data_IF_962228209360
#
_entry.id   IF_962228209360
#
_cell.length_a   1.000
_cell.length_b   1.000
_cell.length_c   1.000
_cell.angle_alpha   90.00
_cell.angle_beta   90.00
_cell.angle_gamma   90.00
#
_symmetry.space_group_name_H-M   'P 1'
#
loop_
_entity.id
_entity.type
_entity.pdbx_description
1 polymer ?
#
# COMPACT_ATOMS: atom_id res chain seq x y z
N UNK A 1 16.69 28.63 14.94
CA UNK A 1 16.40 28.21 15.79
C UNK A 1 15.88 26.65 15.52
N UNK A 2 16.30 25.41 16.18
CA UNK A 2 16.03 24.19 15.61
C UNK A 2 14.58 23.31 15.38
N UNK A 3 13.86 24.67 13.87
CA UNK A 3 12.63 24.01 13.72
C UNK A 3 12.78 23.81 12.31
N UNK A 4 11.73 23.05 11.77
CA UNK A 4 11.89 23.25 9.95
C UNK A 4 12.56 21.47 10.08
N UNK A 5 13.87 21.43 8.48
CA UNK A 5 14.36 20.06 8.26
C UNK A 5 15.14 20.31 9.26
N UNK A 6 15.56 19.43 9.87
CA UNK A 6 17.03 19.32 10.30
C UNK A 6 17.80 17.68 9.97
N UNK A 7 19.02 17.93 10.06
CA UNK A 7 20.15 17.13 9.89
C UNK A 7 19.81 16.15 10.99
N UNK A 8 19.73 14.83 11.10
CA UNK A 8 20.28 13.88 12.27
C UNK A 8 20.97 12.24 11.54
N UNK A 9 21.89 12.25 12.37
CA UNK A 9 22.15 10.97 12.77
C UNK A 9 21.76 10.07 13.71
N UNK A 10 21.39 9.24 13.47
CA UNK A 10 20.73 8.14 14.46
C UNK A 10 22.34 8.14 15.47
N UNK A 11 21.83 7.84 16.78
CA UNK A 11 23.08 7.41 17.82
C UNK A 11 23.67 6.05 17.69
N UNK A 12 24.65 5.93 18.08
CA UNK A 12 25.38 5.04 18.81
C UNK A 12 24.68 3.51 18.68
N UNK A 13 23.64 3.66 19.90
CA UNK A 13 22.66 2.55 19.74
C UNK A 13 21.70 3.19 19.16
N UNK A 14 21.06 2.32 18.55
CA UNK A 14 20.02 2.23 17.32
C UNK A 14 19.55 0.59 16.53
N UNK A 15 18.39 1.20 16.27
CA UNK A 15 17.89 -0.38 15.79
C UNK A 15 17.83 -0.14 14.03
N UNK A 16 18.23 1.18 13.89
CA UNK A 16 18.47 1.43 12.27
C UNK A 16 20.08 1.96 11.89
N UNK A 17 19.88 1.47 10.80
CA UNK A 17 21.74 2.16 10.05
C UNK A 17 21.61 3.31 10.24
N UNK A 18 23.15 3.91 11.05
CA UNK A 18 23.54 4.96 11.00
C UNK A 18 24.12 5.83 9.78
N UNK A 19 23.12 6.64 9.55
CA UNK A 19 23.07 7.17 8.09
C UNK A 19 22.96 8.92 8.42
N UNK A 20 23.20 9.99 7.70
CA UNK A 20 22.24 11.07 8.22
C UNK A 20 21.24 11.04 7.36
N UNK A 21 20.39 11.83 8.06
CA UNK A 21 19.12 11.58 7.32
C UNK A 21 18.46 13.46 7.82
N UNK A 22 17.34 13.42 6.95
CA UNK A 22 16.34 14.40 7.32
C UNK A 22 15.33 14.69 8.03
N UNK A 23 14.67 15.36 9.38
CA UNK A 23 13.89 15.04 10.14
C UNK A 23 13.20 16.45 10.21
N UNK A 24 11.82 16.36 10.23
CA UNK A 24 11.45 17.67 10.43
C UNK A 24 10.86 17.84 11.65
N UNK A 25 11.17 19.03 12.18
CA UNK A 25 10.48 19.65 13.58
C UNK A 25 9.66 20.26 13.41
N UNK A 26 8.02 19.62 13.52
CA UNK A 26 7.01 20.97 13.08
C UNK A 26 7.15 22.62 14.24
N UNK A 27 7.26 22.24 15.64
CA UNK A 27 7.05 23.19 16.47
C UNK A 27 8.06 22.47 17.60
N UNK A 28 8.51 23.69 18.65
CA UNK A 28 9.14 23.77 19.46
C UNK A 28 8.86 24.32 20.51
N UNK A 29 8.40 24.15 21.93
CA UNK A 29 8.26 25.20 22.87
C UNK A 29 8.74 25.14 24.03
N UNK A 30 9.40 25.92 24.36
CA UNK A 30 10.32 26.08 26.02
C UNK A 30 9.57 25.85 27.23
N UNK A 31 9.29 25.46 28.12
CA UNK A 31 8.29 25.10 28.86
C UNK A 31 8.58 25.88 30.34
N UNK A 32 10.06 25.40 30.49
CA UNK A 32 10.56 25.83 31.62
C UNK A 32 11.72 25.53 31.65
N UNK A 33 12.52 26.80 32.05
CA UNK A 33 14.50 26.67 32.22
C UNK A 33 14.84 26.93 33.62
N UNK A 34 15.65 26.57 34.23
CA UNK A 34 15.90 26.72 35.59
C UNK A 34 17.72 26.63 35.41
N UNK A 35 18.17 27.73 35.27
CA UNK A 35 19.32 27.88 34.92
C UNK A 35 20.64 27.74 36.11
N UNK A 36 20.07 27.33 37.61
CA UNK A 36 21.07 27.23 38.35
C UNK A 36 20.96 25.62 38.48
N UNK A 37 19.95 25.03 37.96
CA UNK A 37 20.01 23.50 38.01
C UNK A 37 20.34 22.73 36.16
N UNK A 38 20.73 23.91 35.45
CA UNK A 38 20.81 23.76 34.22
C UNK A 38 20.01 22.96 33.66
N UNK A 39 18.43 22.52 34.04
CA UNK A 39 17.67 21.69 33.41
C UNK A 39 16.67 22.98 32.74
N UNK A 40 16.05 22.14 31.51
CA UNK A 40 15.12 22.89 30.41
C UNK A 40 14.06 22.16 30.14
N UNK A 41 13.17 22.20 30.48
CA UNK A 41 11.78 21.35 29.78
C UNK A 41 11.31 21.94 28.52
N UNK A 42 11.10 21.18 27.33
CA UNK A 42 10.77 21.77 26.88
C UNK A 42 9.75 20.77 25.97
N UNK A 43 8.49 20.94 25.22
CA UNK A 43 8.03 20.28 24.26
C UNK A 43 8.14 20.45 23.05
N UNK A 44 8.01 19.54 21.97
CA UNK A 44 8.53 19.51 20.52
C UNK A 44 7.78 18.39 19.83
N UNK A 45 7.02 19.03 18.66
CA UNK A 45 6.89 18.19 17.59
C UNK A 45 7.35 18.00 16.53
N UNK A 46 7.57 16.51 16.18
CA UNK A 46 8.78 16.08 15.58
C UNK A 46 7.68 15.03 14.43
N UNK A 47 8.95 14.68 13.01
CA UNK A 47 8.39 13.86 12.34
C UNK A 47 8.57 12.20 12.95
N UNK A 48 7.91 11.04 12.93
CA UNK A 48 8.49 9.58 13.28
C UNK A 48 10.02 9.65 12.77
N UNK A 49 10.66 8.85 13.69
CA UNK A 49 12.15 8.43 13.45
C UNK A 49 12.76 9.53 13.78
N UNK A 50 12.68 10.89 14.32
CA UNK A 50 13.24 11.63 14.71
C UNK A 50 14.27 11.37 16.38
N UNK A 51 15.15 11.62 16.54
CA UNK A 51 15.85 11.36 17.68
C UNK A 51 16.10 12.25 18.46
N UNK A 52 15.32 12.52 20.09
CA UNK A 52 15.30 13.25 20.84
C UNK A 52 16.80 13.66 21.28
N UNK A 53 17.47 12.42 22.22
CA UNK A 53 18.46 12.58 22.66
C UNK A 53 19.92 13.65 21.44
N UNK A 54 19.79 13.29 19.92
CA UNK A 54 20.79 14.16 18.94
C UNK A 54 20.09 15.52 18.95
N UNK A 55 18.75 16.03 19.48
CA UNK A 55 18.08 17.11 19.29
C UNK A 55 18.86 17.83 20.61
N UNK A 56 19.07 16.84 21.66
CA UNK A 56 19.64 17.36 22.95
C UNK A 56 21.04 18.05 22.60
N UNK A 57 21.60 17.20 22.12
CA UNK A 57 22.89 17.13 21.60
C UNK A 57 23.44 18.19 20.95
N UNK A 58 22.63 18.39 19.65
CA UNK A 58 22.41 20.32 18.59
C UNK A 58 22.03 21.03 19.81
N UNK A 59 21.43 21.14 20.64
CA UNK A 59 21.13 22.26 20.91
C UNK A 59 22.21 22.64 22.17
N UNK A 60 22.77 22.00 22.98
CA UNK A 60 24.21 22.38 23.64
C UNK A 60 25.16 22.30 22.87
N UNK A 61 25.32 22.15 21.85
CA UNK A 61 26.63 22.40 20.56
C UNK A 61 26.29 23.87 20.09
N UNK A 62 24.98 24.40 19.90
CA UNK A 62 24.34 25.52 19.56
C UNK A 62 24.57 26.47 20.44
N UNK A 63 24.21 26.20 21.33
CA UNK A 63 24.89 26.97 22.97
C UNK A 63 26.54 27.07 23.28
N UNK A 64 27.20 26.08 23.08
CA UNK A 64 28.36 25.71 23.04
C UNK A 64 28.63 25.69 24.26
N UNK A 65 27.69 24.91 25.54
CA UNK A 65 28.28 24.83 26.74
C UNK A 65 27.90 23.43 26.95
N UNK A 66 27.38 22.32 25.55
CA UNK A 66 27.42 21.29 25.66
C UNK A 66 26.01 20.35 26.56
N UNK A 67 25.52 19.61 25.69
CA UNK A 67 23.80 19.31 26.35
C UNK A 67 23.56 17.76 26.17
N UNK A 68 22.42 17.15 26.75
CA UNK A 68 22.32 15.63 26.86
C UNK A 68 20.84 15.73 27.55
N UNK A 69 19.81 14.59 26.88
CA UNK A 69 18.86 14.54 27.14
C UNK A 69 18.73 13.60 28.74
N UNK A 70 18.03 14.34 29.84
CA UNK A 70 18.07 13.51 31.07
C UNK A 70 16.49 13.05 30.75
N UNK A 71 15.51 13.60 30.67
CA UNK A 71 14.49 12.86 30.62
C UNK A 71 13.90 12.83 29.25
N UNK A 72 12.38 11.97 28.71
CA UNK A 72 11.49 12.46 27.78
C UNK A 72 10.52 11.30 28.10
N UNK A 73 9.11 11.94 28.30
CA UNK A 73 8.27 11.87 28.05
C UNK A 73 7.15 11.93 27.11
N UNK A 74 6.79 10.67 25.82
CA UNK A 74 6.49 10.99 25.18
C UNK A 74 4.64 11.12 25.33
N UNK A 75 4.25 12.34 24.73
CA UNK A 75 2.68 12.65 25.15
C UNK A 75 2.01 12.79 23.93
N UNK A 76 2.66 11.90 22.71
CA UNK A 76 1.17 11.46 21.67
C UNK A 76 2.07 11.13 20.63
N UNK A 77 1.29 9.69 20.08
CA UNK A 77 1.45 9.13 19.63
C UNK A 77 0.73 8.73 18.27
N UNK A 78 0.80 8.98 16.83
CA UNK A 78 0.18 9.24 15.84
C UNK A 78 -1.48 10.03 16.32
N UNK A 79 -2.41 9.23 16.08
CA UNK A 79 -3.90 9.55 16.80
C UNK A 79 -4.10 9.58 18.29
N UNK A 80 -3.19 8.97 18.97
CA UNK A 80 -3.59 9.16 20.54
C UNK A 80 -2.22 9.91 21.26
N UNK A 81 -3.53 10.65 22.49
CA UNK A 81 -2.66 11.57 23.04
C UNK A 81 -3.02 10.48 24.67
N UNK A 82 -1.70 11.65 25.55
CA UNK A 82 -1.96 10.85 26.79
C UNK A 82 -3.40 11.03 27.54
N UNK A 83 -4.05 11.70 26.91
CA UNK A 83 -5.48 12.03 27.57
C UNK A 83 -6.58 11.71 27.19
N UNK A 84 -6.16 10.20 25.84
CA UNK A 84 -6.93 9.62 25.77
C UNK A 84 -7.03 8.27 25.75
N UNK A 85 -7.82 8.16 27.20
CA UNK A 85 -7.72 6.62 27.92
C UNK A 85 -6.54 6.01 27.96
N UNK A 86 -5.37 6.69 28.54
CA UNK A 86 -4.20 6.10 28.90
C UNK A 86 -4.16 5.08 29.74
N UNK A 87 -3.78 4.03 29.77
CA UNK A 87 -3.91 2.79 31.08
C UNK A 87 -2.55 2.53 31.51
N UNK A 88 -2.55 2.09 32.64
CA UNK A 88 -1.05 1.58 32.78
C UNK A 88 -0.99 0.32 32.98
N UNK A 89 0.18 -0.59 32.98
CA UNK A 89 0.41 -2.05 33.21
C UNK A 89 -0.51 -2.58 34.74
N UNK A 90 -0.85 -2.07 35.60
CA UNK A 90 -1.32 -2.47 36.62
C UNK A 90 -3.05 -2.30 36.31
N UNK A 91 -3.47 -1.46 35.95
CA UNK A 91 -4.68 -1.94 35.15
C UNK A 91 -4.82 -2.69 34.22
N UNK A 92 -3.99 -3.27 33.33
CA UNK A 92 -4.34 -4.25 32.67
C UNK A 92 -4.29 -5.40 32.87
N UNK A 93 -3.00 -5.47 34.17
CA UNK A 93 -3.12 -6.55 35.05
C UNK A 93 -4.81 -7.23 36.03
N UNK A 94 -5.05 -5.93 36.46
CA UNK A 94 -6.58 -5.93 37.41
C UNK A 94 -7.76 -6.27 36.53
N UNK A 95 -7.93 -5.71 35.42
CA UNK A 95 -8.54 -5.96 34.08
C UNK A 95 -8.68 -7.62 33.58
N UNK A 96 -7.73 -8.46 33.78
CA UNK A 96 -7.76 -9.76 33.30
C UNK A 96 -7.78 -9.93 34.16
N UNK A 97 -7.64 -10.33 35.38
CA UNK A 97 -7.76 -10.91 36.60
C UNK A 97 -9.11 -10.75 37.05
N UNK A 98 -9.83 -9.72 36.94
CA UNK A 98 -11.30 -9.58 37.12
C UNK A 98 -12.25 -10.11 36.27
N UNK A 99 -11.85 -10.36 34.58
CA UNK A 99 -12.30 -11.36 33.80
C UNK A 99 -12.25 -12.53 34.03
N UNK A 100 -10.85 -13.24 34.83
CA UNK A 100 -10.83 -14.44 34.83
C UNK A 100 -11.44 -14.65 36.24
N UNK A 101 -11.38 -14.34 37.04
CA UNK A 101 -12.64 -14.72 38.26
C UNK A 101 -13.97 -14.26 38.26
N UNK A 102 -14.21 -13.01 37.70
CA UNK A 102 -15.64 -13.04 38.19
C UNK A 102 -16.63 -12.74 36.35
N UNK A 103 -15.84 -13.12 35.72
CA UNK A 103 -16.24 -13.15 34.04
C UNK A 103 -16.93 -11.71 33.75
N UNK A 104 -16.48 -10.11 34.29
CA UNK A 104 -16.89 -9.26 34.18
C UNK A 104 -15.81 -8.71 32.99
N UNK A 105 -16.74 -8.53 31.77
CA UNK A 105 -15.47 -7.74 30.23
C UNK A 105 -15.79 -6.38 30.87
N UNK A 106 -16.32 -5.64 31.20
CA UNK A 106 -16.59 -4.14 31.33
C UNK A 106 -15.10 -3.69 31.40
N UNK A 107 -14.21 -3.74 32.72
CA UNK A 107 -13.16 -3.53 32.96
C UNK A 107 -11.74 -3.75 31.57
N UNK A 108 -11.75 -4.86 31.27
CA UNK A 108 -11.54 -5.09 29.91
C UNK A 108 -11.65 -4.35 28.84
N UNK A 109 -12.95 -4.30 27.95
CA UNK A 109 -13.38 -3.22 27.05
C UNK A 109 -13.19 -1.67 27.25
N UNK A 110 -12.33 -1.98 28.50
CA UNK A 110 -12.30 -0.53 28.52
C UNK A 110 -10.93 0.09 28.52
N UNK A 111 -9.92 -1.47 28.70
CA UNK A 111 -8.54 -1.32 28.97
C UNK A 111 -7.95 -1.31 27.01
N UNK A 112 -8.84 -2.13 26.52
CA UNK A 112 -8.62 -2.61 24.80
C UNK A 112 -9.79 -1.43 24.06
N UNK A 113 -9.31 -0.55 23.62
CA UNK A 113 -9.65 -0.14 22.10
C UNK A 113 -9.68 -0.51 21.09
N UNK A 114 -11.05 -0.46 20.67
CA UNK A 114 -10.80 -0.88 19.16
C UNK A 114 -10.01 -0.41 18.16
N UNK A 115 -9.81 -0.76 16.92
CA UNK A 115 -8.30 -0.46 16.11
C UNK A 115 -8.65 0.71 15.22
N UNK A 116 -10.27 0.99 15.23
CA UNK A 116 -10.38 2.07 14.67
C UNK A 116 -10.10 3.30 14.97
N UNK A 117 -9.93 3.22 16.48
CA UNK A 117 -9.70 4.63 16.83
C UNK A 117 -8.15 5.08 16.10
N UNK A 118 -7.46 4.59 15.69
CA UNK A 118 -5.81 4.73 14.89
C UNK A 118 -6.46 5.24 13.76
N UNK A 119 -7.16 5.05 13.33
CA UNK A 119 -8.00 5.37 12.20
C UNK A 119 -8.88 6.86 11.80
N UNK A 120 -9.00 7.50 12.92
CA UNK A 120 -10.23 8.67 12.99
C UNK A 120 -9.33 9.91 12.73
N UNK A 121 -7.69 9.93 11.87
CA UNK A 121 -7.28 11.41 11.09
C UNK A 121 -7.60 10.98 9.59
N UNK A 122 -7.94 9.59 8.80
CA UNK A 122 -7.76 9.23 7.74
C UNK A 122 -9.55 9.66 7.30
N UNK A 123 -9.23 10.26 6.12
CA UNK A 123 -10.68 10.37 5.43
C UNK A 123 -10.83 8.56 5.03
N UNK A 124 -12.51 9.08 4.82
CA UNK A 124 -13.29 7.87 4.89
C UNK A 124 -14.76 7.44 3.98
N UNK A 125 -14.23 6.19 3.56
CA UNK A 125 -15.05 5.53 2.54
C UNK A 125 -16.18 4.75 2.67
N UNK A 126 -17.00 4.73 2.83
CA UNK A 126 -18.00 3.79 2.96
C UNK A 126 -18.31 2.60 1.87
N UNK A 127 -18.42 1.16 2.71
CA UNK A 127 -18.38 0.60 1.10
C UNK A 127 -19.49 -0.69 1.41
N UNK A 128 -20.50 -0.60 0.07
CA UNK A 128 -21.57 -1.89 0.02
C UNK A 128 -20.93 -2.58 0.96
N UNK A 129 -21.94 -3.64 1.74
CA UNK A 129 -21.88 -4.97 2.16
C UNK A 129 -21.48 -5.96 1.26
N UNK A 130 -22.01 -5.95 0.24
CA UNK A 130 -21.87 -6.84 -1.33
C UNK A 130 -19.85 -6.69 -1.26
N UNK A 131 -19.43 -5.99 -1.46
CA UNK A 131 -18.29 -5.58 -1.80
C UNK A 131 -17.24 -5.77 -1.17
N UNK A 132 -17.37 -5.99 0.60
CA UNK A 132 -16.16 -5.83 1.77
C UNK A 132 -15.41 -7.12 1.60
N UNK A 133 -16.52 -8.48 1.32
CA UNK A 133 -15.64 -9.55 1.17
C UNK A 133 -14.32 -9.62 0.31
N UNK A 134 -14.97 -9.05 -1.05
CA UNK A 134 -13.96 -8.69 -2.28
C UNK A 134 -12.18 -8.14 -1.88
N UNK A 135 -12.67 -6.86 -1.14
CA UNK A 135 -11.68 -6.36 -0.88
C UNK A 135 -10.64 -6.85 0.57
N UNK A 136 -11.24 -7.59 1.43
CA UNK A 136 -10.63 -8.28 2.12
C UNK A 136 -9.39 -9.23 1.20
N UNK A 137 -9.89 -9.32 0.50
CA UNK A 137 -9.25 -10.60 -0.59
C UNK A 137 -8.09 -9.71 -1.37
N UNK A 138 -8.13 -8.28 -1.27
CA UNK A 138 -7.34 -7.64 -2.24
C UNK A 138 -7.89 -7.05 -3.35
N UNK A 139 -9.26 -7.31 -3.97
CA UNK A 139 -9.82 -6.70 -4.47
C UNK A 139 -10.03 -4.95 -4.85
N UNK A 140 -9.48 -4.45 -5.95
CA UNK A 140 -9.49 -3.27 -5.65
C UNK A 140 -10.89 -2.57 -5.64
N UNK A 141 -11.45 -0.85 -4.96
CA UNK A 141 -13.44 -0.62 -5.00
C UNK A 141 -12.90 -0.18 -6.26
N UNK A 142 -14.70 -0.75 -6.49
CA UNK A 142 -14.98 -0.30 -7.62
C UNK A 142 -16.29 0.72 -7.63
N UNK A 143 -16.57 1.67 -8.18
CA UNK A 143 -17.50 2.35 -7.99
C UNK A 143 -19.19 1.57 -8.01
N UNK A 144 -19.15 1.04 -8.50
CA UNK A 144 -20.85 -0.21 -7.86
C UNK A 144 -20.60 -0.44 -6.41
N UNK A 145 -19.38 -0.53 -5.50
CA UNK A 145 -19.06 -1.11 -4.10
C UNK A 145 -19.06 0.40 -3.06
N UNK A 146 -19.02 1.70 -3.73
CA UNK A 146 -19.24 2.86 -3.10
C UNK A 146 -20.29 2.82 -2.71
N UNK A 147 -20.57 3.26 -1.26
CA UNK A 147 -21.60 3.60 -0.69
C UNK A 147 -21.60 5.36 -0.56
N UNK A 148 -20.58 5.78 0.37
CA UNK A 148 -20.49 7.32 0.86
C UNK A 148 -19.07 7.54 0.47
N UNK A 149 -18.94 8.33 0.88
CA UNK A 149 -17.64 9.26 0.61
C UNK A 149 -17.46 10.26 1.44
N UNK A 150 -16.45 10.77 1.84
CA UNK A 150 -15.91 11.88 2.75
C UNK A 150 -15.16 12.93 1.30
N UNK A 151 -16.07 14.61 1.97
CA UNK A 151 -14.99 15.89 0.99
C UNK A 151 -13.54 15.61 1.26
N UNK A 152 -13.29 16.43 -0.08
CA UNK A 152 -12.18 16.93 0.03
C UNK A 152 -10.97 15.66 -0.15
N UNK A 153 -11.47 14.58 -1.12
CA UNK A 153 -10.22 13.43 -1.23
C UNK A 153 -9.72 13.76 -2.58
N UNK A 154 -8.46 13.77 -2.49
CA UNK A 154 -7.72 14.26 -3.37
C UNK A 154 -6.94 12.87 -3.84
N UNK A 155 -6.64 13.09 -5.52
CA UNK A 155 -6.25 11.79 -6.16
C UNK A 155 -4.65 11.47 -5.71
N UNK A 156 -4.38 9.93 -4.99
CA UNK A 156 -3.37 9.49 -4.42
C UNK A 156 -3.32 9.84 -2.66
N UNK A 157 -4.41 10.34 -2.06
CA UNK A 157 -4.85 10.29 -0.37
C UNK A 157 -4.38 9.13 0.18
N UNK A 158 -4.09 9.11 1.08
CA UNK A 158 -4.70 7.63 2.03
C UNK A 158 -5.46 7.79 2.72
N UNK A 159 -6.32 6.92 2.42
CA UNK A 159 -8.07 6.55 2.80
C UNK A 159 -8.29 5.65 3.66
N UNK A 160 -9.74 5.40 4.55
CA UNK A 160 -9.54 4.31 5.54
C UNK A 160 -10.67 3.54 4.43
N UNK A 161 -10.85 2.34 4.26
CA UNK A 161 -12.35 1.64 3.84
C UNK A 161 -13.16 1.10 4.77
N UNK A 162 -14.69 1.59 5.41
CA UNK A 162 -15.05 1.85 6.17
C UNK A 162 -16.52 0.46 5.88
N UNK A 163 -17.28 -0.38 6.71
CA UNK A 163 -18.34 -0.63 6.35
C UNK A 163 -19.33 0.49 7.07
N UNK A 164 -20.93 -0.47 6.83
CA UNK A 164 -22.12 0.92 7.45
C UNK A 164 -22.21 0.60 9.11
N UNK A 165 -21.18 -0.42 9.83
CA UNK A 165 -21.41 -0.46 10.84
C UNK A 165 -19.90 0.43 11.62
N UNK A 166 -19.16 1.23 10.82
CA UNK A 166 -18.22 1.51 11.31
C UNK A 166 -16.79 0.85 11.42
N UNK A 167 -17.15 -0.62 10.98
CA UNK A 167 -15.78 -1.53 11.18
C UNK A 167 -14.43 -0.80 9.68
N UNK A 168 -13.25 -1.12 10.08
CA UNK A 168 -12.19 -0.31 9.47
C UNK A 168 -11.96 -1.95 8.95
N UNK A 169 -12.24 -1.58 7.41
CA UNK A 169 -11.99 -2.94 5.82
C UNK A 169 -10.42 -3.10 6.01
N UNK A 170 -10.02 -2.12 5.13
CA UNK A 170 -8.90 -1.47 4.31
C UNK A 170 -8.16 -0.26 4.55
N UNK A 171 -7.26 -0.14 4.59
CA UNK A 171 -6.54 0.69 4.30
C UNK A 171 -6.17 1.28 3.02
N UNK A 172 -6.63 2.27 1.58
CA UNK A 172 -6.86 2.21 0.53
C UNK A 172 -6.20 3.58 0.52
N UNK A 173 -5.56 3.68 -1.00
CA UNK A 173 -5.02 5.12 -1.79
C UNK A 173 -6.43 5.39 -2.77
N UNK A 174 -7.13 6.70 -2.50
CA UNK A 174 -7.93 7.17 -3.29
C UNK A 174 -6.83 7.02 -5.05
N UNK A 175 -7.79 6.55 -5.87
CA UNK A 175 -7.53 6.88 -7.61
C UNK A 175 -8.22 7.84 -8.39
N UNK A 176 -9.58 8.25 -7.46
CA UNK A 176 -10.59 9.76 -7.82
C UNK A 176 -10.39 10.43 -6.93
N UNK A 177 -10.72 12.11 -7.41
CA UNK A 177 -11.41 12.98 -6.19
C UNK A 177 -12.60 13.15 -6.22
N UNK A 178 -13.33 13.93 -4.79
CA UNK A 178 -14.43 13.72 -4.45
C UNK A 178 -15.50 13.92 -5.54
N UNK A 179 -15.00 14.82 -6.70
CA UNK A 179 -15.87 15.24 -7.69
C UNK A 179 -16.19 14.15 -8.90
N UNK A 180 -15.10 13.14 -9.02
CA UNK A 180 -15.01 12.32 -10.04
C UNK A 180 -15.94 10.95 -9.58
N UNK A 181 -15.66 10.69 -8.31
CA UNK A 181 -16.35 9.77 -7.17
C UNK A 181 -17.93 10.10 -8.15
N UNK A 182 -18.07 10.96 -7.35
CA UNK A 182 -19.72 11.46 -7.53
C UNK A 182 -20.23 11.86 -8.91
N UNK A 183 -19.80 11.69 -10.29
CA UNK A 183 -20.03 11.86 -11.55
C UNK A 183 -19.93 10.67 -12.26
N UNK A 184 -19.09 9.66 -12.21
CA UNK A 184 -18.62 8.60 -12.95
C UNK A 184 -19.63 7.37 -12.68
N UNK A 185 -19.63 7.10 -13.56
CA UNK A 185 -20.68 5.33 -13.68
C UNK A 185 -19.37 4.34 -13.75
N UNK A 186 -18.21 4.33 -14.03
CA UNK A 186 -17.14 3.42 -13.96
C UNK A 186 -16.16 3.68 -13.41
N UNK A 187 -15.25 3.01 -12.91
CA UNK A 187 -13.85 3.03 -12.74
C UNK A 187 -13.81 2.44 -11.51
N UNK A 188 -12.26 2.58 -10.81
CA UNK A 188 -11.55 2.13 -9.83
C UNK A 188 -11.80 3.62 -8.72
N UNK A 189 -11.95 3.33 -7.56
CA UNK A 189 -12.08 4.31 -6.93
C UNK A 189 -10.99 4.78 -5.66
N UNK A 190 -10.53 3.11 -5.37
CA UNK A 190 -9.42 2.98 -4.75
C UNK A 190 -7.98 2.01 -5.01
N UNK A 191 -7.18 1.53 -4.68
CA UNK A 191 -6.26 0.61 -4.55
C UNK A 191 -5.91 0.63 -3.34
N UNK A 192 -6.25 -0.98 -2.67
CA UNK A 192 -5.22 -1.14 -1.44
C UNK A 192 -4.25 -1.38 -1.01
N UNK A 193 -3.79 -0.64 -0.17
CA UNK A 193 -2.69 -0.36 0.81
C UNK A 193 -2.56 -1.66 1.58
N UNK A 194 -3.28 -1.73 2.57
CA UNK A 194 -3.16 -2.72 3.86
C UNK A 194 -4.12 -3.16 4.38
N UNK A 195 -4.74 -4.51 4.11
CA UNK A 195 -6.24 -5.16 4.65
C UNK A 195 -5.84 -5.40 6.30
N UNK A 196 -7.04 -4.92 6.80
CA UNK A 196 -7.46 -5.05 7.93
C UNK A 196 -8.34 -6.21 8.49
N UNK A 197 -9.81 -6.03 8.09
CA UNK A 197 -10.60 -7.39 8.48
C UNK A 197 -10.34 -8.08 7.63
N UNK A 198 -10.40 -9.10 8.77
CA UNK A 198 -10.45 -10.58 8.38
C UNK A 198 -11.37 -11.23 7.22
N UNK A 199 -10.73 -12.32 6.36
CA UNK A 199 -11.50 -13.03 5.40
C UNK A 199 -12.71 -13.53 5.50
N UNK A 200 -13.64 -13.41 4.89
CA UNK A 200 -15.15 -14.34 5.24
C UNK A 200 -15.70 -13.96 6.54
N UNK A 201 -15.80 -12.39 7.37
CA UNK A 201 -16.64 -11.68 8.04
C UNK A 201 -17.90 -11.44 7.64
N UNK A 202 -17.89 -11.21 5.95
CA UNK A 202 -19.07 -11.14 5.51
C UNK A 202 -18.95 -12.14 4.23
N UNK A 203 -20.27 -12.09 3.83
CA UNK A 203 -20.98 -13.17 2.84
C UNK A 203 -19.84 -13.19 1.37
N UNK A 204 -19.59 -14.05 0.82
CA UNK A 204 -19.16 -14.10 -0.53
C UNK A 204 -20.03 -13.63 -1.37
N UNK A 205 -20.22 -12.59 -1.81
CA UNK A 205 -21.27 -12.34 -2.85
C UNK A 205 -21.16 -11.68 -4.15
N UNK A 206 -19.42 -11.65 -4.57
CA UNK A 206 -19.22 -11.72 -5.81
C UNK A 206 -19.91 -12.93 -6.87
N UNK A 207 -20.32 -12.24 -8.34
CA UNK A 207 -20.90 -12.86 -8.95
C UNK A 207 -21.98 -13.32 -8.44
N UNK A 208 -22.86 -12.33 -7.62
CA UNK A 208 -24.33 -12.76 -7.89
C UNK A 208 -25.12 -11.22 -7.90
N UNK A 209 -24.15 -10.57 -8.81
CA UNK A 209 -25.08 -9.31 -9.81
C UNK A 209 -25.85 -9.34 -10.44
N UNK A 210 -27.04 -8.86 -10.68
CA UNK A 210 -27.88 -8.90 -12.41
C UNK A 210 -27.47 -9.29 -13.19
N UNK A 211 -25.93 -8.28 -13.59
CA UNK A 211 -25.16 -9.21 -15.07
C UNK A 211 -24.08 -10.47 -14.79
N UNK A 212 -23.58 -10.36 -13.66
CA UNK A 212 -22.90 -11.60 -13.51
C UNK A 212 -24.27 -13.10 -13.36
N UNK A 213 -25.17 -12.84 -12.91
CA UNK A 213 -26.01 -13.81 -13.35
C UNK A 213 -26.87 -13.75 -14.25
N UNK A 214 -26.67 -13.22 -15.21
CA UNK A 214 -27.35 -13.29 -16.41
C UNK A 214 -25.94 -13.79 -17.62
N UNK A 215 -24.89 -13.38 -17.60
CA UNK A 215 -23.69 -14.00 -17.92
C UNK A 215 -23.71 -15.72 -17.54
N UNK A 216 -24.16 -15.92 -16.25
CA UNK A 216 -23.89 -17.21 -15.70
C UNK A 216 -25.30 -18.20 -16.19
N UNK A 217 -26.33 -17.48 -16.59
CA UNK A 217 -27.54 -17.83 -17.35
C UNK A 217 -27.19 -18.22 -18.82
N UNK A 218 -26.64 -17.52 -19.66
CA UNK A 218 -25.81 -17.03 -20.84
C UNK A 218 -25.08 -18.56 -21.19
N UNK A 219 -24.70 -18.68 -20.09
CA UNK A 219 -23.19 -19.65 -20.10
C UNK A 219 -24.28 -20.85 -20.21
N UNK A 220 -25.20 -21.06 -19.45
CA UNK A 220 -26.02 -22.05 -19.38
C UNK A 220 -26.73 -22.58 -20.29
N UNK A 221 -26.80 -21.56 -21.08
CA UNK A 221 -28.11 -21.34 -22.10
C UNK A 221 -26.92 -21.93 -23.33
N UNK A 222 -26.19 -22.27 -23.17
CA UNK A 222 -25.06 -22.39 -24.55
C UNK A 222 -24.58 -20.81 -25.55
N UNK A 223 -25.41 -20.19 -25.39
CA UNK A 223 -25.16 -18.29 -25.50
C UNK A 223 -23.53 -17.90 -25.64
N UNK A 224 -23.37 -18.35 -24.72
CA UNK A 224 -21.59 -17.93 -24.42
C UNK A 224 -20.61 -19.05 -24.07
N UNK A 225 -19.35 -18.51 -24.32
CA UNK A 225 -18.10 -19.78 -24.10
C UNK A 225 -18.28 -20.14 -22.45
N UNK A 226 -17.27 -21.24 -22.11
CA UNK A 226 -16.97 -21.59 -20.70
C UNK A 226 -16.51 -20.07 -19.93
N UNK A 227 -15.79 -19.63 -20.76
CA UNK A 227 -15.05 -18.48 -20.29
C UNK A 227 -15.97 -17.04 -20.42
N UNK A 228 -16.90 -16.74 -20.83
CA UNK A 228 -17.61 -15.63 -20.81
C UNK A 228 -17.82 -14.61 -22.13
N UNK A 229 -16.81 -15.41 -23.17
CA UNK A 229 -16.56 -14.95 -24.25
C UNK A 229 -17.72 -15.14 -25.67
N UNK A 230 -18.04 -13.82 -26.59
CA UNK A 230 -18.67 -14.13 -27.35
C UNK A 230 -18.94 -15.19 -28.42
N UNK A 231 -20.17 -15.94 -28.61
CA UNK A 231 -19.62 -16.53 -29.41
C UNK A 231 -20.68 -16.19 -30.46
N UNK A 232 -21.17 -16.92 -31.20
CA UNK A 232 -21.88 -16.66 -32.82
C UNK A 232 -23.51 -16.55 -32.55
N UNK A 233 -24.04 -17.12 -31.48
CA UNK A 233 -24.91 -16.43 -30.90
C UNK A 233 -25.57 -15.72 -29.60
N UNK A 234 -24.15 -14.59 -29.57
CA UNK A 234 -24.47 -14.17 -28.73
C UNK A 234 -25.84 -13.02 -29.06
N UNK A 235 -26.45 -12.89 -27.97
CA UNK A 235 -27.39 -11.85 -28.38
C UNK A 235 -27.23 -10.18 -28.53
N UNK A 236 -27.21 -9.54 -29.57
CA UNK A 236 -26.58 -8.47 -29.67
C UNK A 236 -26.60 -7.09 -28.17
N UNK A 237 -27.90 -7.39 -27.66
CA UNK A 237 -27.80 -6.69 -26.61
C UNK A 237 -27.30 -6.70 -25.17
N UNK A 238 -26.56 -8.17 -25.70
CA UNK A 238 -25.13 -8.40 -24.56
C UNK A 238 -23.80 -7.61 -24.81
N UNK A 239 -23.87 -7.25 -26.40
CA UNK A 239 -22.85 -7.16 -26.32
C UNK A 239 -22.61 -5.43 -26.39
N UNK A 240 -23.31 -4.73 -26.26
CA UNK A 240 -23.63 -3.24 -25.82
C UNK A 240 -23.35 -2.94 -24.55
N UNK A 241 -23.83 -4.16 -23.60
CA UNK A 241 -24.28 -3.59 -22.24
C UNK A 241 -22.59 -4.22 -21.60
N UNK A 242 -22.38 -4.85 -21.81
CA UNK A 242 -21.31 -5.51 -21.20
C UNK A 242 -20.17 -5.04 -21.32
N UNK A 243 -19.34 -4.10 -20.90
CA UNK A 243 -17.55 -3.80 -20.86
C UNK A 243 -17.24 -4.53 -20.03
N UNK A 244 -15.94 -5.18 -20.40
CA UNK A 244 -15.01 -6.07 -19.36
C UNK A 244 -13.90 -5.19 -19.05
N UNK A 245 -13.91 -4.35 -17.73
CA UNK A 245 -12.87 -3.75 -17.34
C UNK A 245 -11.68 -4.33 -16.97
N UNK A 246 -11.56 -5.88 -16.90
CA UNK A 246 -11.06 -6.50 -16.55
C UNK A 246 -9.66 -6.78 -17.65
N UNK A 247 -10.10 -6.37 -19.03
CA UNK A 247 -8.88 -6.88 -19.76
C UNK A 247 -8.03 -5.75 -20.25
N UNK A 248 -6.59 -5.87 -19.75
CA UNK A 248 -5.56 -5.14 -19.99
C UNK A 248 -5.54 -4.67 -21.31
N UNK A 249 -5.44 -3.36 -21.65
CA UNK A 249 -5.54 -3.36 -23.14
C UNK A 249 -4.57 -3.06 -24.65
N UNK A 250 -4.53 -4.62 -24.60
CA UNK A 250 -3.47 -5.55 -25.56
C UNK A 250 -4.70 -6.15 -25.94
N UNK A 251 -6.04 -6.44 -26.52
CA UNK A 251 -6.74 -6.95 -26.95
C UNK A 251 -8.12 -6.28 -27.76
N UNK A 252 -7.58 -4.59 -27.73
CA UNK A 252 -8.80 -3.62 -28.18
C UNK A 252 -7.91 -2.74 -29.65
N UNK A 253 -7.49 -3.64 -30.24
CA UNK A 253 -6.66 -4.05 -31.76
C UNK A 253 -7.74 -4.45 -32.90
N UNK A 254 -8.66 -5.68 -32.35
CA UNK A 254 -9.02 -5.93 -33.67
C UNK A 254 -10.75 -6.20 -33.57
N UNK A 255 -10.95 -4.79 -33.45
CA UNK A 255 -12.78 -4.79 -34.12
C UNK A 255 -12.80 -3.23 -34.21
N UNK A 256 -11.97 -2.81 -35.47
CA UNK A 256 -13.05 -1.49 -35.98
C UNK A 256 -13.22 -2.32 -37.85
N UNK A 257 -13.91 -2.01 -38.03
CA UNK A 257 -14.57 -2.69 -39.05
C UNK A 257 -14.04 -2.20 -40.37
N UNK A 258 -13.58 -2.61 -41.60
CA UNK A 258 -13.79 -1.57 -42.50
C UNK A 258 -14.95 -1.11 -43.37
N UNK A 259 -14.61 0.12 -43.83
CA UNK A 259 -15.62 0.54 -44.96
C UNK A 259 -14.66 -0.23 -46.36
N UNK A 260 -15.85 -0.09 -47.69
CA UNK A 260 -15.76 -0.49 -49.15
C UNK A 260 -14.94 0.53 -49.55
N UNK A 261 -14.13 0.12 -50.76
CA UNK A 261 -13.24 0.62 -52.00
C UNK A 261 -13.43 1.26 -52.97
N UNK A 262 -12.57 1.91 -53.99
CA UNK A 262 -11.99 3.04 -53.95
C UNK A 262 -12.58 4.09 -55.45
N UNK A 263 -12.53 4.85 -55.46
CA UNK A 263 -12.28 5.89 -56.92
C UNK A 263 -11.52 6.83 -56.80
N UNK A 264 -10.52 6.66 -58.02
CA UNK A 264 -9.54 7.13 -58.78
C UNK A 264 -8.59 8.50 -58.50
N UNK A 265 -7.34 8.24 -58.56
CA UNK A 265 -6.22 9.12 -58.95
C UNK A 265 -5.98 10.10 -59.96
N UNK A 266 -5.54 11.28 -59.79
CA UNK A 266 -4.52 11.00 -60.98
C UNK A 266 -2.80 11.22 -59.87
N UNK A 267 -2.14 10.18 -60.09
CA UNK A 267 -0.06 10.65 -60.57
C UNK A 267 0.32 11.70 -60.72
N UNK A 268 0.99 12.05 -59.82
CA UNK A 268 2.41 11.96 -59.74
C UNK A 268 2.98 13.68 -60.75
N UNK A 269 4.20 13.86 -60.34
CA UNK A 269 5.53 13.04 -60.58
C UNK A 269 6.49 13.20 -59.19
N UNK A 270 7.14 12.08 -59.28
CA UNK A 270 8.47 12.60 -58.06
C UNK A 270 9.75 12.70 -59.10
N UNK A 271 11.01 13.48 -58.43
CA UNK A 271 12.35 13.56 -58.94
C UNK A 271 13.03 12.94 -57.75
N UNK A 272 13.97 11.67 -58.47
CA UNK A 272 14.95 10.59 -57.82
C UNK A 272 16.21 11.05 -57.57
N UNK A 273 16.94 10.54 -57.11
CA UNK A 273 18.47 10.30 -57.36
C UNK A 273 19.48 11.13 -57.09
N UNK A 274 20.95 11.39 -56.42
CA UNK A 274 21.68 10.32 -56.23
C UNK A 274 22.91 10.58 -54.75
N UNK A 275 23.07 9.65 -54.25
CA UNK A 275 24.28 8.22 -53.87
C UNK A 275 24.79 8.38 -52.96
N UNK A 276 24.62 6.82 -52.43
CA UNK A 276 25.56 5.89 -51.67
C UNK A 276 26.48 6.60 -50.25
N UNK A 277 26.02 5.33 -49.55
CA UNK A 277 26.90 4.39 -48.89
C UNK A 277 26.01 3.07 -48.50
N UNK A 278 25.61 2.24 -48.68
CA UNK A 278 25.61 0.67 -48.14
C UNK A 278 26.85 0.10 -47.52
N UNK A 279 26.57 -0.36 -46.19
CA UNK A 279 27.11 -1.71 -45.78
C UNK A 279 26.71 -2.34 -44.40
N UNK A 280 26.07 -2.96 -44.97
CA UNK A 280 25.50 -4.26 -43.66
C UNK A 280 26.29 -4.71 -42.32
N UNK A 281 25.72 -5.30 -41.13
CA UNK A 281 24.28 -6.14 -41.25
C UNK A 281 24.71 -6.54 -39.59
N UNK A 282 23.95 -7.30 -38.61
CA UNK A 282 23.44 -8.03 -37.38
C UNK A 282 24.91 -7.86 -36.36
N UNK A 283 23.96 -7.34 -34.78
CA UNK A 283 24.37 -8.81 -33.96
C UNK A 283 24.06 -8.21 -32.93
N UNK A 284 22.61 -8.35 -32.14
CA UNK A 284 22.27 -7.92 -31.13
C UNK A 284 21.44 -9.07 -30.05
N UNK A 285 22.65 -10.27 -30.58
CA UNK A 285 22.39 -11.77 -29.51
C UNK A 285 23.45 -12.12 -28.18
N UNK A 286 24.09 -11.26 -28.29
CA UNK A 286 25.06 -11.61 -27.11
C UNK A 286 24.99 -11.49 -25.56
N UNK A 287 23.68 -10.44 -25.43
CA UNK A 287 23.47 -9.75 -24.12
C UNK A 287 23.12 -11.13 -23.03
N UNK A 288 22.58 -11.89 -23.64
CA UNK A 288 21.50 -13.00 -23.00
C UNK A 288 22.51 -14.18 -22.61
N UNK A 289 23.54 -14.76 -23.20
CA UNK A 289 24.47 -15.97 -23.09
C UNK A 289 25.35 -15.83 -21.69
N UNK A 290 25.79 -14.40 -21.84
CA UNK A 290 26.66 -13.86 -20.32
C UNK A 290 25.84 -14.09 -19.47
N UNK A 291 24.74 -13.65 -19.15
CA UNK A 291 23.70 -13.69 -18.22
C UNK A 291 23.48 -15.35 -17.84
N UNK A 292 23.27 -16.03 -18.61
CA UNK A 292 22.60 -17.36 -18.28
C UNK A 292 24.42 -18.38 -17.70
N UNK A 293 25.21 -17.67 -18.27
CA UNK A 293 26.75 -18.52 -18.00
C UNK A 293 26.86 -17.72 -16.37
N UNK A 294 26.77 -16.88 -16.36
CA UNK A 294 27.64 -15.94 -14.90
C UNK A 294 26.17 -16.73 -14.02
N UNK A 295 24.64 -16.94 -14.28
CA UNK A 295 23.84 -17.62 -12.85
C UNK A 295 24.18 -18.97 -13.22
N UNK A 296 24.72 -20.23 -14.44
CA UNK A 296 25.05 -21.29 -14.26
C UNK A 296 26.49 -21.71 -12.82
N UNK A 297 27.31 -20.96 -13.22
CA UNK A 297 28.48 -20.87 -12.51
C UNK A 297 28.48 -20.00 -10.94
N UNK A 298 27.67 -19.31 -10.64
CA UNK A 298 26.94 -18.91 -9.20
C UNK A 298 26.26 -20.54 -8.83
N UNK A 299 25.60 -20.93 -9.18
CA UNK A 299 24.58 -22.25 -8.83
C UNK A 299 25.76 -23.19 -8.79
N UNK A 300 26.55 -23.48 -9.35
CA UNK A 300 27.64 -24.61 -9.26
C UNK A 300 28.31 -24.31 -7.72
N UNK A 301 28.84 -23.26 -8.02
CA UNK A 301 29.70 -22.67 -7.23
C UNK A 301 29.20 -23.29 -4.94
N UNK A 302 27.90 -23.18 -5.71
CA UNK A 302 27.03 -23.21 -4.44
C UNK A 302 26.68 -24.31 -3.98
N UNK A 303 26.53 -25.37 -4.95
CA UNK A 303 26.52 -26.85 -4.88
C UNK A 303 27.93 -27.10 -4.36
N UNK A 304 28.84 -26.62 -4.61
CA UNK A 304 30.50 -27.25 -4.06
C UNK A 304 30.46 -26.86 -2.98
N UNK A 305 29.93 -25.74 -2.76
CA UNK A 305 30.37 -25.57 -0.90
C UNK A 305 29.51 -26.45 -0.20
N UNK A 306 27.97 -26.64 -0.61
CA UNK A 306 27.16 -27.40 -0.07
C UNK A 306 28.62 -29.12 -0.12
N UNK A 307 28.03 -29.46 -0.97
CA UNK A 307 28.85 -30.99 -0.82
C UNK A 307 30.43 -30.84 0.02
N UNK A 308 31.28 -29.78 -0.17
CA UNK A 308 32.36 -29.74 1.03
C UNK A 308 31.82 -29.81 2.33
N UNK A 309 30.86 -29.13 2.79
CA UNK A 309 29.96 -28.65 3.87
C UNK A 309 29.24 -30.44 4.51
N UNK A 310 28.79 -31.19 3.75
CA UNK A 310 28.57 -32.46 4.04
C UNK A 310 29.69 -33.56 3.74
N UNK A 311 30.43 -33.48 3.38
CA UNK A 311 32.35 -34.17 3.47
C UNK A 311 32.24 -33.75 4.66
N UNK A 312 32.40 -32.48 5.14
CA UNK A 312 33.24 -32.39 6.92
C UNK A 312 32.69 -32.73 7.67
N UNK A 313 30.77 -32.98 7.13
CA UNK A 313 29.97 -33.20 8.64
C UNK A 313 30.61 -34.56 8.74
N UNK A 314 30.10 -35.78 7.47
CA UNK A 314 30.61 -37.18 7.82
C UNK A 314 31.94 -37.29 7.95
N UNK A 315 33.23 -36.95 7.76
CA UNK A 315 34.47 -37.02 8.48
C UNK A 315 34.32 -36.99 10.00
N UNK A 316 33.12 -36.15 10.41
CA UNK A 316 33.43 -36.03 11.69
C UNK A 316 32.12 -36.99 12.74
N UNK A 317 31.77 -37.28 12.12
CA UNK A 317 31.00 -38.68 12.67
C UNK A 317 31.67 -39.76 12.44
N UNK A 318 33.03 -39.75 11.79
CA UNK A 318 33.75 -41.33 11.53
C UNK A 318 34.71 -41.16 12.71
N UNK A 319 34.72 -40.24 13.38
CA UNK A 319 35.99 -39.92 14.75
C UNK A 319 35.74 -39.87 16.14
N UNK A 320 34.11 -39.98 15.72
CA UNK A 320 33.85 -40.44 17.57
C UNK A 320 33.24 -41.67 17.48
#
# INVERSE_FOLDING_TARGET
TLTGALFQRPPLISAVKRQLRVRTIYESKLLEFDNDRHLGVFWVSCEAGTYMRTLCVHLGLLLGVGGHMQELRRVRSGALTENDNLVTMHDVMDAQWTYDNTKDETYLRRVVRPLEWLLTGYKRVVVKDSSINAICYGAKLMVPGLLRFEDGIEINDEIVLMTTKGEAIALAIAQMNTAVMGTCDHGVVARIKRVIMERDTYPRKWGLGPMAQQKKKLIKDGKLDKFGRKNEETPDNWTKAYVDYSATDADATESVAKPAAPVAEPVAPKRKAESDTEMDVDSDDESKLDKKAKKEAKKAEKEAKKAAKLEKKSKKTKKD
#
